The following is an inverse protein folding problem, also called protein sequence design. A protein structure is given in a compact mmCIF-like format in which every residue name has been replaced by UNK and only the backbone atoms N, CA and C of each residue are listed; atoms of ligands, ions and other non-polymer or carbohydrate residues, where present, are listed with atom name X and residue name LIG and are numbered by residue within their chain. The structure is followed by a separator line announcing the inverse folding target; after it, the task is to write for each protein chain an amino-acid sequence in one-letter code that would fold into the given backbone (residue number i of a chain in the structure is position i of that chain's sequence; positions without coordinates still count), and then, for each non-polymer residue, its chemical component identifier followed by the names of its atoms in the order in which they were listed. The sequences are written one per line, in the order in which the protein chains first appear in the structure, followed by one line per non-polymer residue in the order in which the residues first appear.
data_IF_045570711429
#
_entry.id   IF_045570711429
#
_cell.length_a   1.000
_cell.length_b   1.000
_cell.length_c   1.000
_cell.angle_alpha   90.00
_cell.angle_beta   90.00
_cell.angle_gamma   90.00
#
_symmetry.space_group_name_H-M   'P 1'
#
loop_
_entity.id
_entity.type
_entity.pdbx_description
1 polymer ?
#
# COMPACT_ATOMS: atom_id res chain seq x y z
N UNK A 1 -33.22 -24.21 -29.45
CA UNK A 1 -31.76 -24.98 -29.01
C UNK A 1 -30.74 -24.53 -29.63
N UNK A 2 -29.89 -23.80 -29.58
CA UNK A 2 -28.27 -23.27 -29.49
C UNK A 2 -27.88 -23.90 -28.32
N UNK A 3 -27.69 -25.00 -28.41
CA UNK A 3 -26.34 -25.47 -27.29
C UNK A 3 -24.69 -24.72 -27.86
N UNK A 4 -24.71 -23.67 -26.69
CA UNK A 4 -22.91 -23.81 -27.19
C UNK A 4 -21.85 -24.61 -26.63
N UNK A 5 -22.12 -25.08 -27.67
CA UNK A 5 -20.08 -26.35 -27.55
C UNK A 5 -18.86 -25.35 -27.43
N UNK A 6 -18.75 -25.52 -25.22
CA UNK A 6 -17.63 -24.86 -25.36
C UNK A 6 -16.17 -25.78 -26.18
N UNK A 7 -15.59 -25.09 -26.56
CA UNK A 7 -14.35 -25.20 -27.33
C UNK A 7 -13.23 -25.67 -26.56
N UNK A 8 -13.45 -27.41 -26.14
CA UNK A 8 -12.63 -27.65 -25.87
C UNK A 8 -11.21 -28.20 -25.78
N UNK A 9 -11.30 -27.85 -27.79
CA UNK A 9 -9.76 -28.05 -28.12
C UNK A 9 -9.22 -26.84 -27.75
N UNK A 10 -9.58 -25.69 -27.78
CA UNK A 10 -8.83 -24.39 -27.58
C UNK A 10 -8.46 -24.16 -26.11
N UNK A 11 -9.35 -25.15 -25.05
CA UNK A 11 -9.12 -24.84 -23.99
C UNK A 11 -7.79 -25.85 -23.27
N UNK A 12 -7.54 -26.85 -24.24
CA UNK A 12 -6.82 -27.83 -24.36
C UNK A 12 -5.34 -27.49 -24.67
N UNK A 13 -5.36 -26.69 -26.10
CA UNK A 13 -4.20 -26.14 -26.16
C UNK A 13 -3.43 -25.35 -25.61
N UNK A 14 -4.25 -24.11 -24.76
CA UNK A 14 -3.99 -23.23 -23.88
C UNK A 14 -3.47 -23.97 -22.45
N UNK A 15 -4.09 -24.65 -22.06
CA UNK A 15 -3.49 -25.44 -21.25
C UNK A 15 -2.30 -26.32 -21.45
N UNK A 16 -1.84 -27.30 -22.55
CA UNK A 16 -0.54 -27.51 -22.91
C UNK A 16 0.63 -26.31 -23.27
N UNK A 17 -0.08 -25.04 -23.73
CA UNK A 17 0.83 -23.98 -23.85
C UNK A 17 1.52 -23.79 -22.48
N UNK A 18 0.10 -23.64 -21.35
CA UNK A 18 0.52 -23.42 -20.52
C UNK A 18 1.54 -24.36 -19.65
N UNK A 19 1.50 -25.17 -19.50
CA UNK A 19 2.14 -26.76 -19.24
C UNK A 19 3.52 -26.61 -19.47
N UNK A 20 3.98 -27.05 -20.94
CA UNK A 20 5.12 -26.10 -21.85
C UNK A 20 5.71 -24.84 -21.01
N UNK A 21 5.13 -24.15 -21.25
CA UNK A 21 5.67 -22.86 -20.80
C UNK A 21 6.51 -23.29 -18.71
N UNK A 22 5.60 -23.80 -18.41
CA UNK A 22 5.97 -24.37 -16.37
C UNK A 22 7.09 -25.07 -16.78
N UNK A 23 6.74 -26.23 -17.87
CA UNK A 23 7.83 -26.89 -17.50
C UNK A 23 9.41 -26.34 -18.22
N UNK A 24 9.72 -25.36 -18.62
CA UNK A 24 10.61 -24.79 -19.26
C UNK A 24 11.16 -23.71 -18.40
N UNK A 25 10.14 -23.30 -17.26
CA UNK A 25 10.77 -22.74 -16.07
C UNK A 25 11.28 -23.56 -15.14
N UNK A 26 10.67 -24.92 -14.47
CA UNK A 26 11.02 -26.20 -14.10
C UNK A 26 12.56 -26.44 -14.23
N UNK A 27 13.34 -26.81 -15.78
CA UNK A 27 14.17 -26.83 -16.35
C UNK A 27 15.35 -26.33 -15.91
N UNK A 28 15.41 -24.66 -15.73
CA UNK A 28 16.68 -24.08 -15.35
C UNK A 28 17.28 -23.51 -16.68
N UNK A 29 16.57 -23.48 -17.72
CA UNK A 29 17.23 -22.88 -19.10
C UNK A 29 17.11 -21.57 -18.99
N UNK A 30 17.80 -20.67 -19.63
CA UNK A 30 17.95 -19.25 -19.93
C UNK A 30 17.14 -18.56 -20.50
N UNK A 31 16.53 -18.04 -19.38
CA UNK A 31 14.85 -17.44 -19.43
C UNK A 31 14.72 -16.55 -20.64
N UNK A 32 13.93 -16.90 -21.63
CA UNK A 32 13.17 -16.25 -22.94
C UNK A 32 12.33 -14.92 -21.97
N UNK A 33 12.87 -14.12 -22.62
CA UNK A 33 12.52 -12.48 -22.34
C UNK A 33 10.71 -12.51 -22.80
N UNK A 34 10.05 -12.78 -22.05
CA UNK A 34 8.68 -12.71 -21.67
C UNK A 34 8.60 -11.18 -22.62
N UNK A 35 7.97 -11.20 -24.05
CA UNK A 35 7.80 -9.95 -24.48
C UNK A 35 6.47 -9.27 -24.20
N UNK A 36 5.95 -9.59 -23.44
CA UNK A 36 4.35 -9.29 -22.44
C UNK A 36 4.81 -8.11 -21.10
N UNK A 37 4.72 -6.86 -22.26
CA UNK A 37 4.96 -5.90 -20.69
C UNK A 37 3.99 -5.28 -20.19
N UNK A 38 2.56 -5.84 -20.17
CA UNK A 38 1.64 -5.74 -19.57
C UNK A 38 2.11 -6.11 -18.18
N UNK A 39 1.48 -5.38 -17.08
CA UNK A 39 1.59 -5.87 -15.10
C UNK A 39 0.69 -6.63 -15.17
N UNK A 40 1.13 -7.65 -14.81
CA UNK A 40 0.21 -9.28 -13.82
C UNK A 40 0.07 -9.20 -12.80
N UNK A 41 -0.79 -8.86 -11.94
CA UNK A 41 -0.20 -9.55 -10.73
C UNK A 41 -0.35 -10.89 -10.16
N UNK A 42 -1.18 -11.73 -10.70
CA UNK A 42 -0.94 -13.55 -10.90
C UNK A 42 0.44 -13.66 -11.31
N UNK A 43 1.89 -13.04 -11.73
CA UNK A 43 3.13 -13.64 -11.83
C UNK A 43 3.74 -13.10 -10.41
N UNK A 44 3.41 -12.02 -10.19
CA UNK A 44 3.55 -12.03 -8.05
C UNK A 44 3.52 -13.01 -7.22
N UNK A 45 2.25 -13.30 -7.29
CA UNK A 45 1.92 -14.12 -6.48
C UNK A 45 2.62 -15.68 -6.62
N UNK A 46 2.50 -16.07 -7.86
CA UNK A 46 3.24 -16.98 -8.62
C UNK A 46 4.95 -17.11 -8.19
N UNK A 47 5.43 -15.97 -8.10
CA UNK A 47 6.69 -15.81 -8.15
C UNK A 47 6.87 -16.14 -6.24
N UNK A 48 5.86 -15.15 -5.58
CA UNK A 48 6.29 -15.15 -4.13
C UNK A 48 6.04 -16.69 -3.59
N UNK A 49 4.81 -17.58 -4.12
CA UNK A 49 5.35 -18.90 -3.75
C UNK A 49 6.32 -19.49 -3.91
N UNK A 50 7.36 -18.94 -4.47
CA UNK A 50 8.78 -19.56 -4.70
C UNK A 50 9.39 -19.46 -3.58
N UNK A 51 9.39 -18.46 -3.00
CA UNK A 51 10.08 -17.63 -1.67
C UNK A 51 9.49 -17.99 -0.54
N UNK A 52 9.01 -19.07 -0.51
CA UNK A 52 8.62 -19.80 0.97
C UNK A 52 7.67 -18.45 1.86
N UNK A 53 7.43 -17.63 1.41
CA UNK A 53 6.59 -16.38 1.94
C UNK A 53 5.10 -16.56 1.51
N UNK A 54 4.09 -16.75 3.02
CA UNK A 54 2.93 -16.68 2.42
C UNK A 54 2.08 -15.57 2.77
N UNK A 55 1.46 -15.24 2.09
CA UNK A 55 0.33 -13.80 1.75
C UNK A 55 -0.73 -14.05 1.12
N UNK A 56 -2.14 -14.27 1.78
CA UNK A 56 -3.18 -14.17 1.06
C UNK A 56 -3.25 -13.29 0.05
N UNK A 57 -4.07 -13.76 -1.30
CA UNK A 57 -4.03 -13.09 -2.45
C UNK A 57 -5.20 -11.67 -2.42
N UNK A 58 -6.40 -11.86 -1.58
CA UNK A 58 -6.67 -10.22 -1.12
C UNK A 58 -5.74 -9.03 -0.63
N UNK A 59 -4.70 -9.76 0.34
CA UNK A 59 -3.90 -8.40 0.90
C UNK A 59 -3.18 -8.18 -0.45
N UNK A 60 -2.26 -9.04 -1.16
CA UNK A 60 -1.51 -8.87 -2.26
C UNK A 60 -1.83 -7.59 -3.01
N UNK A 61 -3.50 -8.32 -3.66
CA UNK A 61 -4.33 -7.49 -4.22
C UNK A 61 -4.45 -5.90 -3.78
N UNK A 62 -5.53 -5.96 -2.47
CA UNK A 62 -4.99 -4.71 -1.66
C UNK A 62 -3.81 -3.93 -1.99
N UNK A 63 -2.82 -4.45 -1.53
CA UNK A 63 -1.40 -3.50 -1.83
C UNK A 63 -0.90 -3.14 -3.10
N UNK A 64 -1.11 -3.69 -3.92
CA UNK A 64 -0.40 -3.35 -5.40
C UNK A 64 -1.96 -2.08 -5.81
N UNK A 65 -2.97 -2.49 -6.05
CA UNK A 65 -3.68 -1.40 -5.99
C UNK A 65 -3.47 -0.20 -5.52
N UNK A 66 -3.61 -0.19 -4.32
CA UNK A 66 -3.07 1.07 -3.41
C UNK A 66 -1.82 1.80 -3.55
N UNK A 67 -1.01 0.55 -4.13
CA UNK A 67 0.05 1.63 -4.61
C UNK A 67 0.14 1.99 -5.93
N UNK A 68 -0.67 1.75 -6.98
CA UNK A 68 -1.32 2.18 -8.50
C UNK A 68 -1.83 3.32 -7.97
N UNK A 69 -3.23 3.49 -7.01
CA UNK A 69 -3.71 4.10 -6.63
C UNK A 69 -3.10 5.66 -6.38
N UNK A 70 -2.27 5.65 -5.55
CA UNK A 70 -1.32 5.95 -4.75
C UNK A 70 0.10 5.80 -4.13
N UNK A 71 1.18 6.75 -5.00
CA UNK A 71 2.08 5.74 -4.59
C UNK A 71 3.12 6.28 -3.17
N UNK A 72 2.12 6.19 -1.94
CA UNK A 72 2.17 6.37 -0.40
C UNK A 72 1.44 5.26 -0.06
N UNK A 73 1.87 4.31 0.71
CA UNK A 73 1.00 3.21 1.44
C UNK A 73 1.74 2.97 2.87
N UNK A 74 1.36 2.87 3.56
CA UNK A 74 1.68 2.50 5.14
C UNK A 74 1.42 1.14 5.56
N UNK A 75 1.88 0.17 5.79
CA UNK A 75 1.90 -1.59 6.42
C UNK A 75 1.48 -1.49 7.56
N UNK A 76 0.52 -1.49 8.29
CA UNK A 76 0.04 -1.69 10.09
C UNK A 76 -0.23 -3.02 10.30
N UNK A 77 0.34 -3.61 11.82
CA UNK A 77 0.23 -4.42 12.16
C UNK A 77 1.70 -5.10 13.10
N UNK A 78 1.44 -6.37 13.81
CA UNK A 78 2.11 -6.56 15.19
C UNK A 78 3.43 -7.00 14.39
N UNK A 79 4.65 -6.99 15.10
CA UNK A 79 5.70 -6.91 14.62
C UNK A 79 5.66 -8.34 14.24
N UNK A 80 6.99 -8.94 13.54
CA UNK A 80 6.81 -10.04 12.40
C UNK A 80 5.79 -10.52 11.76
N UNK A 81 4.87 -9.61 11.85
CA UNK A 81 3.59 -10.37 10.74
C UNK A 81 4.01 -10.13 8.95
N UNK A 82 5.29 -9.76 8.67
CA UNK A 82 5.63 -10.21 7.05
C UNK A 82 5.47 -8.49 6.53
N UNK A 83 5.18 -7.61 6.81
CA UNK A 83 4.75 -6.36 6.45
C UNK A 83 6.05 -5.57 5.37
N UNK A 84 7.63 -5.63 6.40
CA UNK A 84 8.87 -5.08 5.73
C UNK A 84 9.24 -6.45 4.69
N UNK A 85 8.78 -7.98 4.85
CA UNK A 85 8.95 -8.54 3.55
C UNK A 85 8.34 -8.16 2.41
N UNK A 86 7.03 -8.35 2.60
CA UNK A 86 6.25 -7.95 1.29
C UNK A 86 6.54 -7.09 0.93
N UNK A 87 7.45 -5.60 1.24
CA UNK A 87 7.27 -4.18 0.56
C UNK A 87 8.77 -4.66 0.00
N UNK A 88 9.55 -5.45 0.65
CA UNK A 88 10.98 -5.92 -0.21
C UNK A 88 10.75 -6.87 -1.13
N UNK A 89 10.00 -8.11 -0.71
CA UNK A 89 9.97 -8.33 -1.75
C UNK A 89 9.49 -8.24 -3.52
N UNK A 90 8.20 -7.55 -3.00
CA UNK A 90 7.63 -6.72 -3.90
C UNK A 90 8.42 -5.58 -4.68
N UNK A 91 9.16 -4.51 -4.11
CA UNK A 91 10.13 -4.09 -4.64
C UNK A 91 11.37 -4.49 -5.47
N UNK A 92 11.88 -5.76 -4.60
CA UNK A 92 13.03 -6.24 -5.80
C UNK A 92 12.15 -7.41 -7.17
N UNK A 93 11.38 -8.13 -6.87
CA UNK A 93 10.81 -8.39 -7.89
C UNK A 93 10.46 -7.00 -8.88
N UNK A 94 10.09 -6.20 -8.84
CA UNK A 94 8.89 -5.09 -9.90
C UNK A 94 10.73 -4.95 -10.70
N UNK A 95 11.57 -4.40 -9.62
CA UNK A 95 13.16 -3.49 -9.98
C UNK A 95 13.78 -4.24 -10.66
N UNK A 96 14.69 -3.73 -12.03
CA UNK A 96 16.04 -4.26 -12.65
C UNK A 96 16.92 -4.01 -11.88
N UNK A 97 16.85 -3.22 -10.99
CA UNK A 97 18.39 -2.76 -10.16
C UNK A 97 18.42 -3.00 -9.11
N UNK A 98 19.01 -3.26 -7.75
CA UNK A 98 19.06 -3.18 -6.28
C UNK A 98 19.31 -1.72 -5.83
N UNK A 99 19.37 -1.23 -6.74
CA UNK A 99 20.05 0.68 -6.34
C UNK A 99 18.10 1.54 -6.52
N UNK A 100 17.23 0.59 -7.43
CA UNK A 100 15.99 0.94 -7.35
C UNK A 100 15.15 1.30 -6.39
N UNK A 101 15.69 0.39 -5.31
CA UNK A 101 15.40 -0.07 -3.60
C UNK A 101 15.69 0.49 -2.33
N UNK A 102 15.65 1.42 -2.15
CA UNK A 102 16.06 1.80 -0.93
C UNK A 102 15.33 1.67 0.39
N UNK A 103 15.91 0.83 1.46
CA UNK A 103 14.86 0.45 2.64
C UNK A 103 16.10 1.55 3.64
N UNK A 104 15.56 2.26 4.59
CA UNK A 104 15.86 2.88 5.55
C UNK A 104 14.94 2.92 6.73
N UNK A 105 15.59 2.32 7.93
CA UNK A 105 15.38 2.07 9.01
C UNK A 105 15.13 3.74 9.93
N UNK A 106 13.71 3.48 10.60
CA UNK A 106 13.84 5.10 10.88
C UNK A 106 14.17 5.35 12.13
N UNK A 107 15.39 6.56 12.46
CA UNK A 107 15.24 6.71 13.91
C UNK A 107 14.53 7.19 15.08
N UNK A 108 14.78 7.01 16.15
CA UNK A 108 13.68 7.28 17.46
C UNK A 108 14.13 8.89 17.60
N UNK A 109 14.98 9.19 17.16
CA UNK A 109 15.64 10.58 16.98
C UNK A 109 15.32 11.63 15.74
N UNK A 110 14.99 11.27 14.97
CA UNK A 110 14.62 12.03 13.51
C UNK A 110 13.77 13.33 14.12
N UNK A 111 14.11 14.35 14.16
CA UNK A 111 13.48 15.39 14.35
C UNK A 111 12.89 16.67 13.31
N UNK A 112 13.79 16.27 12.27
CA UNK A 112 13.65 17.08 10.67
C UNK A 112 14.35 16.27 9.34
N UNK A 113 14.20 17.07 8.31
CA UNK A 113 14.25 16.38 7.48
C UNK A 113 15.50 15.70 7.09
N UNK A 114 16.82 15.75 7.79
CA UNK A 114 18.37 15.74 7.37
C UNK A 114 18.35 14.13 6.90
N UNK A 115 17.59 13.35 8.11
CA UNK A 115 17.80 11.75 7.82
C UNK A 115 17.63 11.48 6.52
N UNK A 116 16.68 12.00 5.46
CA UNK A 116 16.49 11.87 3.86
C UNK A 116 16.64 12.38 3.50
N UNK A 117 16.93 13.67 3.65
CA UNK A 117 17.03 14.74 2.30
C UNK A 117 18.49 15.22 2.53
N UNK A 118 19.38 15.47 3.70
CA UNK A 118 20.54 15.92 4.18
C UNK A 118 20.35 17.41 4.38
N UNK A 119 21.36 18.15 4.09
CA UNK A 119 21.51 19.58 4.46
C UNK A 119 22.87 20.05 3.55
N UNK A 120 23.17 21.26 3.39
CA UNK A 120 24.05 22.79 3.34
C UNK A 120 25.00 22.40 3.97
N UNK A 121 26.33 21.90 3.85
CA UNK A 121 27.17 22.16 4.49
C UNK A 121 27.53 23.26 4.63
N UNK A 122 26.90 23.59 6.23
CA UNK A 122 27.47 25.38 7.06
C UNK A 122 29.24 25.63 6.99
N UNK A 123 30.12 24.60 7.26
CA UNK A 123 31.00 24.58 7.16
C UNK A 123 32.38 25.06 5.55
N UNK A 124 31.28 24.79 4.63
CA UNK A 124 32.28 24.44 3.31
C UNK A 124 31.25 24.99 2.45
N UNK A 125 31.65 26.05 1.53
CA UNK A 125 30.06 26.75 0.73
C UNK A 125 30.44 26.14 -0.68
N UNK A 126 28.95 25.62 -1.00
CA UNK A 126 28.84 25.12 -1.93
C UNK A 126 28.71 23.39 -1.76
N UNK A 127 29.30 22.82 -0.67
CA UNK A 127 28.80 21.55 -0.48
C UNK A 127 28.03 20.85 -0.06
N UNK A 128 27.19 19.80 -0.43
CA UNK A 128 25.79 19.32 0.53
C UNK A 128 26.18 17.98 1.04
N UNK A 129 25.58 17.46 2.44
CA UNK A 129 25.60 16.76 3.28
C UNK A 129 24.55 15.74 2.83
N UNK A 130 24.66 14.50 2.14
CA UNK A 130 24.18 13.63 1.63
C UNK A 130 23.24 12.78 2.94
N UNK A 131 22.13 11.92 3.28
CA UNK A 131 22.60 10.96 3.66
C UNK A 131 23.07 9.97 3.51
N UNK A 132 23.47 8.83 4.68
CA UNK A 132 24.39 7.76 4.22
C UNK A 132 23.62 6.61 3.70
N UNK A 133 21.87 6.66 3.98
CA UNK A 133 21.11 5.59 3.97
C UNK A 133 20.74 6.05 2.28
N UNK A 134 21.15 6.73 1.70
CA UNK A 134 20.73 6.83 0.17
C UNK A 134 19.63 6.93 -0.25
N UNK A 135 18.68 7.26 0.82
CA UNK A 135 17.19 8.15 0.34
C UNK A 135 17.59 9.04 -0.58
N UNK A 136 18.21 10.34 -0.51
CA UNK A 136 18.21 11.30 -1.27
C UNK A 136 18.83 11.11 -2.52
N UNK A 137 19.96 10.28 -3.22
CA UNK A 137 20.27 9.61 -4.37
C UNK A 137 19.34 8.64 -4.69
N UNK A 138 18.38 7.94 -4.27
CA UNK A 138 17.19 7.57 -5.34
C UNK A 138 16.54 8.24 -5.45
N UNK A 139 16.13 9.59 -4.60
CA UNK A 139 15.43 10.59 -5.32
C UNK A 139 15.85 10.79 -6.42
N UNK A 140 17.16 11.39 -6.87
CA UNK A 140 17.83 11.96 -7.50
C UNK A 140 17.96 10.60 -8.51
N UNK A 141 18.15 9.55 -8.48
CA UNK A 141 18.25 9.07 -9.44
C UNK A 141 16.71 8.93 -9.89
N UNK A 142 15.54 8.63 -9.69
CA UNK A 142 14.32 8.52 -10.09
C UNK A 142 13.56 9.48 -10.89
N UNK A 143 14.21 10.94 -10.16
CA UNK A 143 13.88 11.80 -11.14
C UNK A 143 14.73 12.27 -12.78
N UNK A 144 15.54 11.16 -12.68
CA UNK A 144 16.15 11.16 -14.24
C UNK A 144 15.77 10.88 -15.57
N UNK A 145 15.57 11.49 -16.31
CA UNK A 145 14.49 11.26 -17.76
C UNK A 145 14.68 9.71 -18.40
N UNK A 146 15.87 9.18 -17.93
CA UNK A 146 16.47 7.89 -18.59
C UNK A 146 15.84 6.45 -17.50
N UNK A 147 15.52 7.35 -16.77
CA UNK A 147 14.46 5.99 -15.44
C UNK A 147 13.04 6.76 -14.92
N UNK A 148 12.45 7.60 -16.10
CA UNK A 148 11.07 8.19 -15.97
C UNK A 148 10.15 6.65 -15.91
N UNK A 149 10.39 5.53 -16.60
CA UNK A 149 9.67 4.13 -16.77
C UNK A 149 10.22 3.35 -15.76
N UNK A 150 11.14 3.32 -15.36
CA UNK A 150 11.51 2.38 -14.44
C UNK A 150 10.70 2.61 -12.27
N UNK A 151 10.41 1.71 -11.99
CA UNK A 151 9.90 2.04 -10.82
C UNK A 151 11.14 2.13 -9.50
N UNK A 152 10.82 2.89 -8.59
CA UNK A 152 11.51 3.15 -7.24
C UNK A 152 10.78 3.13 -6.33
N UNK A 153 12.04 2.51 -5.06
CA UNK A 153 10.98 2.35 -3.80
C UNK A 153 12.10 3.00 -2.80
N UNK A 154 11.52 3.71 -1.89
CA UNK A 154 11.58 4.26 -0.81
C UNK A 154 10.73 3.35 0.13
N UNK A 155 11.52 2.69 1.15
CA UNK A 155 11.24 1.78 2.01
C UNK A 155 11.14 2.51 3.49
N UNK A 156 10.91 3.27 4.50
CA UNK A 156 10.63 3.52 5.70
C UNK A 156 10.04 2.51 6.41
N UNK A 157 11.43 1.55 7.27
CA UNK A 157 10.98 0.81 8.11
C UNK A 157 10.50 1.46 9.64
N UNK A 158 9.80 0.66 10.49
CA UNK A 158 8.88 1.20 10.91
C UNK A 158 8.69 2.97 11.30
N UNK A 159 8.26 3.26 10.29
CA UNK A 159 8.53 4.78 10.02
C UNK A 159 7.48 5.83 11.52
N UNK A 160 6.77 5.40 12.12
CA UNK A 160 6.53 5.66 13.40
C UNK A 160 6.84 5.64 15.10
N UNK A 161 8.35 5.50 14.84
CA UNK A 161 9.34 5.55 15.92
C UNK A 161 10.25 6.46 16.16
N UNK A 162 9.53 7.53 15.28
CA UNK A 162 9.60 9.25 15.27
C UNK A 162 8.47 9.82 14.87
N UNK A 163 8.27 11.09 14.96
CA UNK A 163 7.15 12.20 14.73
C UNK A 163 7.28 11.87 13.11
N UNK A 164 6.67 11.08 12.34
CA UNK A 164 6.33 11.27 10.95
C UNK A 164 6.39 12.80 10.64
N UNK A 165 5.30 13.60 11.20
CA UNK A 165 4.98 15.19 10.88
C UNK A 165 6.41 16.21 10.87
N UNK A 166 7.08 15.47 11.19
CA UNK A 166 8.60 16.24 11.19
C UNK A 166 9.24 16.50 10.20
N UNK A 167 10.00 14.54 10.21
CA UNK A 167 11.36 14.26 9.38
C UNK A 167 10.80 14.27 8.03
N UNK A 168 9.09 13.79 7.73
CA UNK A 168 8.86 13.63 6.48
C UNK A 168 7.53 15.09 6.11
N UNK A 169 7.70 15.90 6.66
CA UNK A 169 7.00 17.05 6.13
C UNK A 169 7.28 17.53 4.63
N UNK A 170 8.05 17.76 4.11
CA UNK A 170 8.55 17.99 3.14
C UNK A 170 8.12 16.97 2.55
N UNK A 171 7.76 16.11 2.12
CA UNK A 171 7.36 14.39 1.38
C UNK A 171 5.94 15.11 1.62
N UNK A 172 5.41 15.28 2.70
CA UNK A 172 4.02 15.41 2.39
C UNK A 172 2.93 16.00 2.05
N UNK A 173 3.95 17.52 2.29
CA UNK A 173 3.65 18.78 1.77
C UNK A 173 3.55 18.75 0.16
N UNK A 174 4.67 18.55 -0.63
CA UNK A 174 5.00 18.31 -2.44
C UNK A 174 3.68 16.90 -2.66
N UNK A 175 3.58 16.14 -1.91
CA UNK A 175 2.50 15.11 -2.46
C UNK A 175 0.93 16.37 -2.56
N UNK A 176 1.17 17.25 -2.05
CA UNK A 176 -0.28 18.05 -1.69
C UNK A 176 0.06 19.20 -2.64
N UNK A 177 0.96 19.67 -2.71
CA UNK A 177 1.61 21.23 -3.40
C UNK A 177 1.71 20.92 -5.27
N UNK A 178 2.81 19.57 -5.40
CA UNK A 178 3.45 19.25 -6.05
C UNK A 178 4.28 20.25 -6.37
N UNK A 179 4.79 20.86 -5.89
CA UNK A 179 5.95 21.78 -6.00
C UNK A 179 7.58 21.25 -5.70
N UNK A 180 8.28 21.23 -5.64
CA UNK A 180 9.43 21.44 -5.58
C UNK A 180 10.12 21.05 -3.89
N UNK A 181 10.76 20.43 -3.16
CA UNK A 181 11.04 20.49 -2.03
C UNK A 181 12.83 21.17 -2.48
N UNK A 182 13.06 22.65 -1.64
CA UNK A 182 14.23 23.35 -1.58
C UNK A 182 15.62 22.92 -0.45
N UNK A 183 16.39 22.28 -1.50
CA UNK A 183 17.81 21.92 -0.98
C UNK A 183 18.82 22.61 -0.61
N UNK A 184 19.20 23.56 -1.62
CA UNK A 184 20.12 24.44 -1.15
C UNK A 184 20.45 25.70 -2.38
N UNK A 185 20.49 26.70 -1.88
CA UNK A 185 20.20 27.58 -2.47
C UNK A 185 21.15 27.59 -4.45
N UNK A 186 19.99 28.49 -4.97
CA UNK A 186 20.55 27.79 -6.56
C UNK A 186 21.66 29.43 -6.92
N UNK A 187 22.69 29.23 -6.73
CA UNK A 187 23.74 30.12 -6.96
C UNK A 187 25.29 29.79 -7.93
N UNK A 188 25.84 30.07 -7.95
CA UNK A 188 26.97 30.24 -9.17
C UNK A 188 28.07 28.84 -7.89
N UNK A 189 28.32 29.20 -6.93
CA UNK A 189 28.82 28.54 -5.77
C UNK A 189 28.64 26.89 -5.81
N UNK A 190 26.81 26.96 -5.86
CA UNK A 190 26.20 25.11 -5.71
C UNK A 190 25.88 24.81 -7.30
N UNK A 191 26.56 25.53 -8.20
CA UNK A 191 26.82 24.67 -9.87
C UNK A 191 27.70 23.43 -9.98
N UNK A 192 28.34 23.29 -9.40
CA UNK A 192 29.69 22.42 -9.21
C UNK A 192 28.58 21.13 -8.26
N UNK A 193 27.84 21.49 -7.34
CA UNK A 193 27.08 20.55 -6.27
C UNK A 193 26.54 19.25 -7.20
N UNK A 194 26.26 18.25 -6.97
CA UNK A 194 26.00 17.14 -7.46
C UNK A 194 24.69 16.74 -6.83
N UNK A 195 24.05 17.35 -5.91
CA UNK A 195 22.27 17.46 -5.06
C UNK A 195 21.89 18.89 -6.20
N UNK A 196 21.06 18.70 -6.59
CA UNK A 196 20.46 19.58 -7.25
C UNK A 196 19.56 20.52 -6.31
N UNK A 197 19.85 22.02 -6.74
CA UNK A 197 19.02 23.47 -5.59
C UNK A 197 17.45 22.54 -5.35
N UNK A 198 17.16 22.56 -6.04
CA UNK A 198 15.39 21.66 -6.07
C UNK A 198 15.24 20.36 -6.37
N UNK A 199 14.06 19.82 -5.46
CA UNK A 199 14.01 18.20 -5.91
C UNK A 199 12.18 17.90 -5.82
N UNK A 200 11.81 17.53 -6.97
CA UNK A 200 10.45 17.12 -6.49
C UNK A 200 10.48 15.32 -6.78
N UNK A 201 9.27 15.46 -6.21
CA UNK A 201 8.74 13.90 -6.04
C UNK A 201 8.36 13.44 -7.20
N UNK A 202 9.15 12.20 -7.93
CA UNK A 202 9.41 11.80 -9.34
C UNK A 202 7.69 11.06 -9.12
N UNK A 203 7.27 10.90 -10.30
CA UNK A 203 5.86 10.05 -10.82
C UNK A 203 6.43 8.62 -10.77
N UNK A 204 7.82 7.89 -10.80
CA UNK A 204 7.69 6.68 -10.52
C UNK A 204 8.56 5.79 -8.84
N UNK A 205 8.42 7.05 -8.36
CA UNK A 205 8.86 6.74 -6.78
C UNK A 205 7.63 6.24 -5.89
N UNK A 206 7.67 5.06 -5.32
CA UNK A 206 6.64 4.69 -4.69
C UNK A 206 7.58 4.44 -3.43
N UNK A 207 6.55 4.64 -2.35
CA UNK A 207 6.93 4.96 -0.84
C UNK A 207 6.08 4.00 0.29
N UNK A 208 6.87 3.39 0.82
CA UNK A 208 6.22 2.13 1.24
C UNK A 208 6.62 2.31 3.02
N UNK A 209 5.84 3.03 4.15
CA UNK A 209 6.07 2.85 5.26
C UNK A 209 5.53 1.31 5.67
N UNK A 210 6.61 0.85 6.82
CA UNK A 210 5.98 -0.15 7.67
C UNK A 210 5.47 0.45 9.44
N UNK A 211 4.35 -0.20 9.85
CA UNK A 211 4.21 0.26 11.46
C UNK A 211 4.35 -0.58 12.33
N UNK A 212 4.80 -1.12 13.17
CA UNK A 212 4.44 -1.84 14.56
C UNK A 212 3.60 -1.37 15.46
N UNK A 213 2.45 -2.16 15.55
CA UNK A 213 1.63 -1.64 16.31
C UNK A 213 1.71 -2.05 17.92
N UNK A 214 2.56 -2.83 18.47
CA UNK A 214 2.69 -3.64 19.64
C UNK A 214 3.85 -2.83 20.24
N UNK A 215 4.32 -1.77 20.02
CA UNK A 215 5.44 -1.49 20.00
C UNK A 215 4.78 0.58 20.40
N UNK A 216 5.30 0.70 21.76
CA UNK A 216 5.02 2.45 22.33
C UNK A 216 5.92 2.99 21.31
N UNK A 217 5.26 3.59 19.80
CA UNK A 217 4.94 4.72 19.00
C UNK A 217 4.37 5.70 18.89
N UNK A 218 4.86 6.45 17.88
CA UNK A 218 3.82 7.58 17.80
C UNK A 218 2.91 7.03 16.81
N UNK A 219 1.18 8.15 17.18
CA UNK A 219 0.49 7.35 16.37
C UNK A 219 0.64 8.86 15.30
N UNK A 220 0.04 8.60 14.55
CA UNK A 220 -0.17 9.09 13.06
C UNK A 220 -0.91 10.42 12.76
N UNK A 221 -0.78 11.14 12.51
CA UNK A 221 -1.50 12.33 12.52
C UNK A 221 -2.62 12.48 11.21
N UNK A 222 -3.89 13.27 11.28
CA UNK A 222 -4.73 12.89 10.32
C UNK A 222 -3.78 13.49 9.05
N UNK A 223 -2.78 14.59 8.97
CA UNK A 223 -1.98 15.05 7.78
C UNK A 223 -1.35 13.70 7.18
N UNK A 224 -0.52 12.64 7.85
CA UNK A 224 -0.38 11.41 7.09
C UNK A 224 -1.09 10.42 5.95
N UNK A 225 -2.07 10.33 7.51
CA UNK A 225 -3.16 9.45 6.63
C UNK A 225 -4.30 9.32 5.77
N UNK A 226 -4.61 11.07 5.67
CA UNK A 226 -5.14 11.49 4.15
C UNK A 226 -4.12 11.55 3.08
N UNK A 227 -3.13 11.40 3.27
CA UNK A 227 -2.03 11.14 2.21
C UNK A 227 -1.10 9.97 1.67
N UNK A 228 -1.69 8.43 2.78
CA UNK A 228 -1.37 7.21 2.62
C UNK A 228 -2.52 6.73 2.51
N UNK A 229 -2.63 5.55 1.51
CA UNK A 229 -3.24 4.25 2.08
C UNK A 229 -2.79 3.19 3.18
N UNK A 230 -3.91 3.22 4.02
CA UNK A 230 -3.20 2.06 5.40
C UNK A 230 -4.05 0.49 5.04
N UNK A 231 -2.87 -0.06 4.84
CA UNK A 231 -3.30 -1.36 5.11
C UNK A 231 -2.85 -2.06 6.40
N UNK A 232 -3.80 -2.98 7.10
CA UNK A 232 -3.00 -3.65 7.97
C UNK A 232 -3.32 -5.12 7.55
N UNK A 233 -1.77 -5.34 8.53
CA UNK A 233 -1.38 -7.19 8.56
C UNK A 233 -1.94 -7.51 9.79
N UNK A 234 -2.41 -8.87 9.29
CA UNK A 234 -3.25 -9.58 10.37
C UNK A 234 -2.87 -11.17 10.00
N UNK A 235 -1.88 -11.81 10.71
CA UNK A 235 -1.85 -13.21 10.76
C UNK A 235 -2.90 -14.13 10.90
N UNK A 236 -3.94 -14.93 10.56
CA UNK A 236 -4.98 -15.31 10.27
C UNK A 236 -4.58 -16.66 11.16
N UNK A 237 -5.03 -17.35 11.86
CA UNK A 237 -5.04 -18.79 12.66
C UNK A 237 -4.47 -19.99 11.48
N UNK A 238 -5.41 -20.03 10.23
CA UNK A 238 -4.96 -20.72 9.09
C UNK A 238 -3.66 -20.44 8.09
N UNK A 239 -3.32 -18.83 8.24
CA UNK A 239 -1.76 -18.79 7.65
C UNK A 239 -0.93 -19.54 8.71
N UNK A 240 -1.43 -19.22 10.19
CA UNK A 240 -0.50 -19.67 10.77
C UNK A 240 0.02 -20.77 11.24
N UNK A 241 -1.08 -21.76 11.03
CA UNK A 241 -1.29 -23.68 10.70
C UNK A 241 -0.65 -23.64 9.63
N UNK A 242 -0.54 -23.34 8.50
CA UNK A 242 0.03 -23.16 7.02
C UNK A 242 1.55 -23.03 7.01
N UNK A 243 1.81 -22.21 7.89
CA UNK A 243 3.42 -22.00 7.95
C UNK A 243 4.08 -22.69 8.77
N UNK A 244 3.51 -23.55 10.20
CA UNK A 244 3.78 -24.26 11.14
C UNK A 244 4.21 -25.51 10.37
N UNK A 245 3.00 -25.72 9.43
CA UNK A 245 3.28 -27.12 9.02
C UNK A 245 4.42 -27.19 7.55
N UNK A 246 4.58 -25.87 7.02
CA UNK A 246 5.39 -26.12 5.47
C UNK A 246 6.65 -24.78 5.94
N UNK A 247 7.40 -25.10 6.92
CA UNK A 247 8.51 -24.24 7.24
C UNK A 247 9.90 -24.78 6.28
N UNK A 248 9.33 -23.31 5.18
CA UNK A 248 10.20 -23.42 3.90
C UNK A 248 10.83 -21.91 4.47
N UNK A 249 12.32 -22.25 4.29
CA UNK A 249 12.99 -20.99 4.66
C UNK A 249 13.21 -20.09 3.28
N UNK A 250 12.95 -18.65 3.56
CA UNK A 250 12.38 -18.15 3.08
C UNK A 250 13.71 -16.72 2.44
N UNK A 251 14.00 -16.91 1.10
CA UNK A 251 15.00 -16.52 -0.13
C UNK A 251 14.36 -15.66 -0.89
N UNK A 252 14.70 -14.40 -0.91
CA UNK A 252 13.98 -13.17 -1.48
C UNK A 252 15.21 -13.07 -3.10
N UNK A 253 16.59 -14.01 -2.90
CA UNK A 253 17.39 -13.41 -4.05
C UNK A 253 17.07 -14.60 -5.53
N UNK A 254 15.78 -15.78 -5.47
CA UNK A 254 15.38 -16.18 -6.11
C UNK A 254 14.17 -15.28 -7.41
N UNK A 255 13.55 -13.91 -6.84
CA UNK A 255 12.74 -13.48 -7.43
C UNK A 255 13.51 -11.92 -8.19
N UNK A 256 14.69 -12.06 -7.43
CA UNK A 256 14.90 -10.92 -7.78
C UNK A 256 14.89 -10.35 -9.44
N UNK A 257 14.43 -9.48 -10.11
CA UNK A 257 14.32 -8.94 -10.97
C UNK A 257 13.16 -9.64 -12.11
N UNK A 258 12.64 -10.59 -11.56
CA UNK A 258 11.45 -11.72 -12.52
C UNK A 258 10.74 -11.00 -12.92
N UNK A 259 9.99 -10.07 -11.61
CA UNK A 259 9.34 -8.54 -13.07
C UNK A 259 9.28 -7.58 -13.55
N UNK A 260 10.38 -7.41 -14.17
CA UNK A 260 11.36 -6.18 -14.34
C UNK A 260 10.49 -5.58 -15.37
N UNK A 261 10.90 -6.87 -16.43
CA UNK A 261 9.95 -6.14 -17.66
C UNK A 261 8.43 -6.13 -17.77
N UNK A 262 7.79 -5.73 -16.40
CA UNK A 262 6.68 -5.17 -16.37
C UNK A 262 6.55 -3.89 -15.67
N UNK A 263 7.79 -3.06 -15.25
CA UNK A 263 8.24 -2.16 -14.06
C UNK A 263 7.66 -0.96 -15.08
N UNK A 264 7.85 -0.96 -16.79
CA UNK A 264 7.26 -0.07 -17.33
C UNK A 264 6.08 0.27 -17.32
N UNK A 265 5.15 -0.55 -17.34
CA UNK A 265 3.95 -0.99 -17.36
C UNK A 265 3.19 -0.70 -16.05
N UNK A 266 3.76 -1.34 -14.97
CA UNK A 266 3.58 -0.79 -13.56
C UNK A 266 3.46 1.10 -13.35
N UNK A 267 4.44 1.47 -13.44
CA UNK A 267 4.73 2.74 -13.72
C UNK A 267 3.74 3.46 -14.66
N UNK A 268 3.19 3.01 -15.73
CA UNK A 268 2.62 3.55 -16.61
C UNK A 268 0.72 3.74 -15.99
N UNK A 269 0.73 2.47 -15.56
CA UNK A 269 -0.84 2.56 -14.65
C UNK A 269 -0.89 3.64 -13.55
N UNK A 270 0.60 3.87 -12.77
CA UNK A 270 0.03 4.41 -11.34
C UNK A 270 -0.08 5.91 -11.79
N UNK A 271 0.89 6.71 -13.02
CA UNK A 271 0.93 7.87 -13.28
C UNK A 271 -0.78 7.99 -14.07
N UNK A 272 -1.22 7.25 -15.15
CA UNK A 272 -2.32 7.23 -16.09
C UNK A 272 -3.79 7.76 -15.00
N UNK A 273 -3.51 9.21 -14.70
CA UNK A 273 -4.84 9.59 -13.99
C UNK A 273 -6.02 10.17 -14.53
N UNK A 274 -6.22 9.24 -15.93
CA UNK A 274 -6.87 9.53 -17.18
C UNK A 274 -7.97 7.93 -16.51
N UNK A 275 -8.02 7.12 -15.45
CA UNK A 275 -8.74 6.09 -15.43
C UNK A 275 -9.90 6.41 -14.73
N UNK A 276 -11.32 6.41 -15.52
CA UNK A 276 -12.54 6.97 -14.48
C UNK A 276 -13.08 4.98 -14.00
N UNK A 277 -13.30 5.63 -12.85
CA UNK A 277 -13.91 4.41 -12.56
C UNK A 277 -15.30 4.11 -13.45
N UNK A 278 -15.83 2.69 -13.89
CA UNK A 278 -17.31 2.58 -13.89
C UNK A 278 -18.45 3.39 -13.21
N UNK A 279 -18.88 3.86 -13.51
CA UNK A 279 -20.36 4.82 -13.21
C UNK A 279 -21.09 3.87 -11.90
N UNK A 280 -20.90 4.19 -10.77
CA UNK A 280 -21.28 2.85 -9.52
C UNK A 280 -22.00 4.19 -9.26
N UNK A 281 -23.57 3.85 -8.91
CA UNK A 281 -24.33 4.09 -8.30
C UNK A 281 -24.09 3.78 -6.42
N UNK A 282 -24.19 1.98 -6.20
CA UNK A 282 -23.68 1.57 -5.29
C UNK A 282 -22.80 2.47 -4.44
N UNK A 283 -21.80 2.44 -5.47
CA UNK A 283 -20.23 3.24 -4.88
C UNK A 283 -20.43 4.45 -4.70
N UNK A 284 -21.43 5.49 -4.50
CA UNK A 284 -21.97 6.71 -4.74
C UNK A 284 -22.84 6.86 -3.35
N UNK A 285 -23.78 5.98 -3.30
CA UNK A 285 -24.50 6.07 -2.30
C UNK A 285 -23.62 5.69 -0.92
N UNK A 286 -23.07 4.57 -0.79
CA UNK A 286 -22.08 3.93 -0.12
C UNK A 286 -21.21 5.03 0.12
N UNK A 287 -20.61 5.79 -0.25
CA UNK A 287 -19.87 6.66 0.39
C UNK A 287 -20.20 7.90 0.44
N UNK A 288 -21.18 8.46 0.17
CA UNK A 288 -22.25 9.19 1.12
C UNK A 288 -22.98 9.00 2.09
N UNK A 289 -23.57 7.81 2.57
CA UNK A 289 -23.98 7.25 3.90
C UNK A 289 -22.62 7.03 4.82
N UNK A 290 -21.15 6.68 4.15
CA UNK A 290 -20.25 6.90 5.57
C UNK A 290 -19.50 8.21 5.96
N UNK A 291 -19.56 9.02 4.49
CA UNK A 291 -20.07 10.59 5.18
C UNK A 291 -20.35 10.90 5.53
N UNK A 292 -21.69 10.83 5.71
CA UNK A 292 -22.43 11.62 6.72
C UNK A 292 -22.24 10.75 8.14
N UNK A 293 -22.03 9.96 7.94
CA UNK A 293 -22.06 9.14 9.73
C UNK A 293 -20.35 9.41 10.15
N UNK A 294 -19.39 9.45 9.53
CA UNK A 294 -18.14 10.46 9.87
C UNK A 294 -18.12 11.53 10.07
N UNK A 295 -18.96 12.27 9.69
CA UNK A 295 -19.11 13.81 9.79
C UNK A 295 -19.28 14.12 11.05
N UNK A 296 -20.17 13.24 12.16
CA UNK A 296 -21.04 13.82 13.50
C UNK A 296 -19.20 13.21 14.03
N UNK A 297 -18.22 12.37 13.34
CA UNK A 297 -17.35 12.04 14.24
C UNK A 297 -16.18 13.53 14.21
N UNK A 298 -16.71 14.32 13.28
CA UNK A 298 -15.35 15.19 12.70
C UNK A 298 -14.14 14.53 12.00
N UNK A 299 -14.41 13.29 11.59
CA UNK A 299 -13.75 11.97 10.44
C UNK A 299 -14.07 12.16 9.29
N UNK A 300 -14.55 12.98 8.75
CA UNK A 300 -15.03 13.03 7.15
C UNK A 300 -14.32 13.09 6.37
N UNK A 301 -13.97 12.97 5.20
CA UNK A 301 -13.11 12.78 4.03
C UNK A 301 -13.44 13.89 3.02
N UNK A 302 -12.65 14.37 2.51
CA UNK A 302 -12.55 15.58 1.28
C UNK A 302 -12.44 14.82 0.16
N UNK A 303 -12.41 16.09 -0.92
CA UNK A 303 -12.60 15.39 -2.36
C UNK A 303 -11.30 14.58 -2.83
N UNK A 304 -10.05 14.93 -1.84
CA UNK A 304 -8.89 14.43 -2.44
C UNK A 304 -9.00 12.56 -2.27
N UNK A 305 -9.48 12.82 -1.15
CA UNK A 305 -9.75 10.93 -0.84
C UNK A 305 -10.96 10.40 -1.69
N UNK A 306 -11.94 11.15 -2.12
CA UNK A 306 -12.89 10.86 -2.99
C UNK A 306 -12.27 10.58 -4.40
N UNK A 307 -11.40 11.31 -4.83
CA UNK A 307 -10.77 11.24 -6.26
C UNK A 307 -9.75 9.71 -6.09
N UNK A 308 -8.97 9.60 -4.74
CA UNK A 308 -7.67 8.56 -4.93
C UNK A 308 -8.67 7.07 -4.47
N UNK A 309 -10.19 7.33 -3.77
CA UNK A 309 -10.89 6.17 -4.00
C UNK A 309 -11.39 5.60 -5.43
N UNK A 310 -11.99 6.72 -6.19
CA UNK A 310 -12.05 6.37 -7.26
C UNK A 310 -11.15 5.81 -8.25
N UNK A 311 -9.72 6.50 -8.01
CA UNK A 311 -8.90 5.85 -8.75
C UNK A 311 -8.72 4.25 -8.12
N UNK A 312 -8.58 3.85 -6.99
CA UNK A 312 -8.32 2.98 -6.36
C UNK A 312 -9.25 1.59 -7.47
N UNK A 313 -10.96 1.86 -7.30
CA UNK A 313 -11.75 1.25 -7.83
C UNK A 313 -11.40 0.83 -9.47
N UNK A 314 -11.09 2.16 -10.33
CA UNK A 314 -10.99 2.00 -11.62
C UNK A 314 -9.46 0.91 -12.04
N UNK A 315 -8.74 0.99 -10.63
CA UNK A 315 -7.72 -0.20 -10.96
C UNK A 315 -7.96 -1.12 -10.77
N UNK A 316 -8.68 -1.34 -9.31
CA UNK A 316 -9.15 -2.48 -9.01
C UNK A 316 -9.99 -2.98 -10.08
N UNK A 317 -10.68 -2.46 -10.85
CA UNK A 317 -11.55 -3.08 -12.11
C UNK A 317 -10.67 -4.11 -13.03
N UNK A 318 -9.75 -3.11 -13.80
CA UNK A 318 -8.45 -3.71 -14.37
C UNK A 318 -7.26 -4.55 -13.88
N UNK A 319 -7.60 -4.35 -13.00
CA UNK A 319 -6.17 -5.47 -12.06
C UNK A 319 -7.14 -7.07 -11.42
N UNK A 320 -7.97 -6.98 -10.82
CA UNK A 320 -8.68 -7.70 -10.05
C UNK A 320 -10.19 -7.74 -10.75
N UNK A 321 -10.21 -8.17 -11.88
CA UNK A 321 -11.67 -8.16 -12.51
C UNK A 321 -12.62 -9.47 -11.98
N UNK A 322 -11.92 -10.56 -10.82
CA UNK A 322 -12.83 -10.83 -9.99
C UNK A 322 -13.34 -10.72 -8.52
N UNK A 323 -12.68 -9.39 -8.08
CA UNK A 323 -13.23 -8.71 -7.59
C UNK A 323 -14.86 -8.90 -7.62
N UNK A 324 -15.25 -8.49 -6.73
CA UNK A 324 -16.84 -7.92 -6.45
C UNK A 324 -16.96 -6.58 -6.06
N UNK A 325 -17.75 -5.88 -6.34
CA UNK A 325 -17.62 -4.31 -6.28
C UNK A 325 -18.11 -4.08 -4.39
N UNK A 326 -18.06 -4.90 -4.12
CA UNK A 326 -18.57 -5.13 -2.52
C UNK A 326 -17.21 -5.42 -2.01
N UNK A 327 -16.45 -5.86 -2.43
CA UNK A 327 -15.02 -6.44 -2.18
C UNK A 327 -13.85 -5.12 -2.25
N UNK A 328 -14.72 -4.53 -3.71
CA UNK A 328 -13.63 -3.10 -4.03
C UNK A 328 -13.89 -2.06 -2.71
N UNK A 329 -15.30 -2.28 -2.37
CA UNK A 329 -15.94 -1.18 -1.49
C UNK A 329 -15.38 -1.38 -0.05
N UNK A 330 -15.49 -2.10 0.58
CA UNK A 330 -14.67 -3.01 1.84
C UNK A 330 -13.52 -2.33 1.87
N UNK A 331 -12.84 -2.96 0.89
CA UNK A 331 -11.18 -2.42 0.51
C UNK A 331 -10.89 -1.18 0.65
N UNK A 332 -11.65 -0.10 0.38
CA UNK A 332 -11.64 1.11 0.23
C UNK A 332 -11.63 1.68 1.52
N UNK A 333 -12.95 1.39 2.06
CA UNK A 333 -13.17 1.93 3.30
C UNK A 333 -12.52 1.29 4.58
N UNK A 334 -11.90 0.23 4.41
CA UNK A 334 -11.38 -0.15 5.37
C UNK A 334 -9.67 0.57 5.73
N UNK A 335 -8.87 0.75 4.15
CA UNK A 335 -7.86 1.53 4.08
C UNK A 335 -7.69 3.02 4.21
N UNK A 336 -9.15 3.43 3.86
CA UNK A 336 -9.00 4.94 3.65
C UNK A 336 -9.81 5.78 4.17
N UNK A 337 -10.71 5.32 4.77
CA UNK A 337 -12.14 5.76 5.51
C UNK A 337 -11.28 5.75 6.83
N UNK A 338 -11.46 4.45 7.13
CA UNK A 338 -11.80 4.01 8.58
C UNK A 338 -10.42 4.53 10.00
N UNK A 339 -9.09 4.65 9.15
CA UNK A 339 -7.76 4.81 9.19
C UNK A 339 -7.69 6.03 10.23
N UNK A 340 -8.93 6.88 9.91
CA UNK A 340 -9.12 8.30 10.58
C UNK A 340 -9.33 8.58 11.80
N UNK A 341 -10.32 7.26 11.89
CA UNK A 341 -11.11 7.03 13.52
C UNK A 341 -10.04 6.71 14.36
N UNK A 342 -10.36 7.74 15.59
CA UNK A 342 -9.13 7.70 16.85
C UNK A 342 -10.00 8.47 17.54
N UNK A 343 -10.03 7.95 19.25
CA UNK A 343 -10.52 8.92 19.84
C UNK A 343 -11.46 8.26 21.58
N UNK A 344 -11.96 8.88 22.54
CA UNK A 344 -12.36 8.36 23.52
C UNK A 344 -13.78 7.51 23.29
N UNK A 345 -13.98 6.88 24.30
CA UNK A 345 -15.51 6.06 23.98
C UNK A 345 -16.68 6.65 24.42
N UNK A 346 -16.79 8.22 24.52
CA UNK A 346 -17.83 8.85 24.76
C UNK A 346 -18.02 9.60 23.23
N UNK A 347 -16.52 9.68 22.49
CA UNK A 347 -17.08 10.12 21.36
C UNK A 347 -16.85 8.96 19.92
N UNK A 348 -16.30 7.87 20.14
CA UNK A 348 -16.20 6.47 18.56
C UNK A 348 -17.69 5.72 19.24
N UNK A 349 -18.17 5.03 20.25
CA UNK A 349 -19.06 4.48 20.80
C UNK A 349 -20.29 4.38 19.70
N UNK A 350 -20.91 5.30 19.84
CA UNK A 350 -22.23 5.29 19.21
C UNK A 350 -21.70 5.37 17.64
N UNK A 351 -20.71 6.21 17.30
CA UNK A 351 -20.21 6.20 15.29
C UNK A 351 -20.15 4.88 14.81
N UNK A 352 -18.95 3.81 16.13
CA UNK A 352 -18.72 2.71 15.02
C UNK A 352 -19.61 2.08 14.98
N UNK A 353 -20.83 1.69 16.14
CA UNK A 353 -22.33 1.69 15.82
C UNK A 353 -22.56 1.83 14.55
N UNK A 354 -22.94 2.75 14.39
CA UNK A 354 -23.59 3.10 13.18
C UNK A 354 -22.58 3.14 11.60
N UNK A 355 -21.29 3.01 11.65
CA UNK A 355 -20.56 2.46 10.52
C UNK A 355 -20.87 1.24 10.72
N UNK A 356 -20.80 0.12 11.56
CA UNK A 356 -20.93 -1.57 11.72
C UNK A 356 -22.22 -1.78 11.05
N UNK A 357 -23.15 -1.20 11.50
CA UNK A 357 -25.09 -0.82 10.54
C UNK A 357 -24.38 -1.00 8.73
N UNK A 358 -23.87 0.17 8.64
CA UNK A 358 -23.50 0.21 7.01
C UNK A 358 -22.91 -1.26 6.29
N UNK A 359 -22.09 -1.79 7.24
CA UNK A 359 -21.37 -3.11 7.26
C UNK A 359 -22.01 -4.56 6.91
N UNK A 360 -23.42 -4.16 7.36
CA UNK A 360 -24.18 -5.60 7.29
C UNK A 360 -25.44 -5.59 6.30
N UNK A 361 -25.92 -6.59 6.00
CA UNK A 361 -26.94 -6.91 5.48
C UNK A 361 -28.37 -6.43 5.82
N UNK A 362 -29.33 -6.07 4.96
CA UNK A 362 -30.37 -6.02 5.58
C UNK A 362 -31.27 -7.36 6.63
N UNK A 363 -31.76 -6.59 7.73
CA UNK A 363 -32.19 -7.73 9.05
C UNK A 363 -30.77 -8.21 9.91
N UNK A 364 -29.60 -7.88 9.72
CA UNK A 364 -28.52 -8.44 10.45
C UNK A 364 -28.33 -6.84 11.59
N UNK A 365 -28.41 -7.63 12.72
CA UNK A 365 -28.12 -6.78 13.81
C UNK A 365 -27.15 -6.59 14.30
N UNK A 366 -26.01 -5.53 14.69
CA UNK A 366 -24.44 -4.95 15.02
C UNK A 366 -24.46 -5.70 16.34
N UNK A 367 -25.38 -5.41 16.65
CA UNK A 367 -25.23 -6.13 18.49
C UNK A 367 -24.65 -7.49 18.58
N UNK A 368 -25.17 -8.31 17.46
CA UNK A 368 -25.11 -9.71 17.43
C UNK A 368 -23.59 -9.89 17.29
N UNK A 369 -22.89 -8.87 16.59
CA UNK A 369 -21.26 -8.75 16.09
C UNK A 369 -20.56 -8.05 17.03
N UNK A 370 -20.93 -6.78 17.76
CA UNK A 370 -20.13 -6.07 18.79
C UNK A 370 -20.07 -6.45 20.07
N UNK A 371 -21.20 -7.00 20.56
CA UNK A 371 -21.57 -7.59 21.88
C UNK A 371 -21.74 -9.08 22.22
N UNK A 372 -22.18 -9.67 21.46
CA UNK A 372 -22.05 -11.31 21.35
C UNK A 372 -21.39 -12.03 20.22
N UNK A 373 -20.38 -11.11 19.88
CA UNK A 373 -19.25 -12.39 19.47
C UNK A 373 -19.78 -12.79 18.27
N UNK A 374 -20.64 -13.20 17.80
CA UNK A 374 -20.78 -13.56 16.49
C UNK A 374 -19.52 -14.14 15.14
N UNK A 375 -19.67 -14.55 14.49
CA UNK A 375 -18.84 -15.06 13.65
C UNK A 375 -18.68 -13.92 12.46
N UNK A 376 -17.54 -12.99 11.90
CA UNK A 376 -18.09 -12.21 10.75
C UNK A 376 -17.78 -13.34 9.52
N UNK A 377 -19.29 -13.50 9.08
CA UNK A 377 -19.71 -14.26 7.74
C UNK A 377 -20.97 -13.71 7.38
N UNK A 378 -20.93 -14.43 5.63
CA UNK A 378 -22.10 -13.68 4.97
C UNK A 378 -22.64 -12.02 5.41
N UNK A 379 -21.74 -10.94 5.66
CA UNK A 379 -21.92 -9.69 5.79
C UNK A 379 -21.63 -9.34 4.75
N UNK A 380 -21.46 -7.24 4.39
CA UNK A 380 -21.43 -6.64 3.15
C UNK A 380 -20.22 -6.57 3.25
N UNK A 381 -19.91 -6.06 3.98
CA UNK A 381 -18.31 -5.64 4.25
C UNK A 381 -17.37 -6.23 5.57
N UNK A 382 -17.37 -7.64 5.27
CA UNK A 382 -16.44 -7.99 6.31
C UNK A 382 -15.17 -7.30 6.65
N UNK A 383 -14.18 -6.47 5.85
CA UNK A 383 -13.05 -6.20 6.81
C UNK A 383 -13.40 -5.09 7.56
N UNK A 384 -13.78 -4.12 6.76
CA UNK A 384 -14.27 -2.93 7.45
C UNK A 384 -15.00 -3.44 9.15
N UNK A 385 -16.12 -4.24 9.12
CA UNK A 385 -17.56 -4.62 9.82
C UNK A 385 -16.16 -5.53 11.39
N UNK A 386 -15.07 -6.26 10.63
CA UNK A 386 -13.90 -6.49 11.87
C UNK A 386 -13.19 -5.68 12.34
N UNK A 387 -12.23 -4.87 11.77
CA UNK A 387 -11.61 -3.59 12.21
C UNK A 387 -13.02 -2.68 13.17
N UNK A 388 -14.17 -2.82 13.11
CA UNK A 388 -15.05 -1.66 13.59
C UNK A 388 -15.23 -2.78 15.17
N UNK A 389 -15.15 -4.04 15.35
CA UNK A 389 -15.95 -4.93 15.92
C UNK A 389 -14.30 -4.47 17.41
N UNK A 390 -13.63 -4.91 16.52
CA UNK A 390 -12.22 -4.99 17.32
C UNK A 390 -11.80 -3.39 17.99
N UNK A 391 -12.14 -2.34 17.12
CA UNK A 391 -12.06 -0.60 17.70
C UNK A 391 -13.29 -0.62 18.71
N UNK A 392 -14.45 -0.73 18.58
CA UNK A 392 -15.31 -1.06 19.63
C UNK A 392 -14.78 -2.06 20.70
N UNK A 393 -14.39 -3.04 20.65
CA UNK A 393 -13.87 -3.83 22.33
C UNK A 393 -13.03 -2.97 22.53
N UNK A 394 -11.73 -2.37 21.58
CA UNK A 394 -10.49 -1.58 22.35
C UNK A 394 -11.58 -0.69 23.09
N UNK A 395 -12.65 0.41 22.33
CA UNK A 395 -12.93 1.48 23.43
C UNK A 395 -13.67 1.30 24.73
N UNK A 396 -14.51 0.57 24.36
CA UNK A 396 -15.38 0.08 25.61
C UNK A 396 -14.51 -0.67 26.35
N UNK A 397 -13.41 -1.23 26.34
CA UNK A 397 -12.29 -2.09 27.38
C UNK A 397 -11.22 -1.29 28.02
N UNK A 398 -10.61 -0.03 27.41
CA UNK A 398 -9.62 0.69 27.72
C UNK A 398 -10.03 1.94 27.60
N UNK A 399 -11.54 2.76 27.00
CA UNK A 399 -12.02 4.22 27.27
C UNK A 399 -11.20 4.98 26.37
N UNK A 400 -10.42 4.28 25.33
CA UNK A 400 -9.46 5.37 24.37
C UNK A 400 -9.54 4.02 23.15
N UNK A 401 -9.54 4.21 21.99
CA UNK A 401 -8.93 3.51 20.75
C UNK A 401 -8.81 4.49 19.50
N UNK A 402 -7.65 3.95 18.75
CA UNK A 402 -7.11 4.30 17.30
C UNK A 402 -7.30 2.57 16.24
N UNK A 403 -7.25 3.42 15.00
CA UNK A 403 -7.41 2.74 14.13
C UNK A 403 -5.98 2.11 14.14
N UNK A 404 -4.90 2.06 14.64
CA UNK A 404 -3.58 1.52 14.23
C UNK A 404 -3.80 0.66 15.64
N UNK A 405 -4.27 0.99 16.64
CA UNK A 405 -4.22 -0.09 17.97
C UNK A 405 -5.59 -1.43 17.73
N UNK A 406 -5.79 -1.06 16.87
CA UNK A 406 -7.22 -2.08 17.49
C UNK A 406 -6.91 -2.86 16.74
#
# INVERSE_FOLDING_TARGET
DTSQKLDYESMEDDLLQIIGEYKQLMEGGPMKKIENKEFKIELLKTALQQTGLLFEDKLLNRFVTALLAKPFVILTGLAGSGKTKLAQVFAQWICEKKEQVCMVPVGADWTNREPLLGYPNALSEGEYVMPENGALELLIQAGKEENRNKPYFLILDEMNLSHVERYFADFLSVMESQEAIPLHPDTEIWKKCRVPAKISLPSNLFIIGTVNIDETTYMFSPKVLDRANVIEFRVTAGEMEQFLKHKVPVDLKKIQGEGAVMGESFVEMAVHKGLQPKESEKLNETLLHFFSRLKNAGAEFGFRSAREICAFVAIADRLVPEWTEDEVIDAVIMQKLLPKLHGSQRKLEGILRTLGELCLNEGQNVEDYFVKDKPIAGVKYPLSLDKLVRMYKGVVNNGFVSYAEA
#
